data_IF_604437942679
#
_entry.id   IF_604437942679
#
_cell.length_a   1.000
_cell.length_b   1.000
_cell.length_c   1.000
_cell.angle_alpha   90.00
_cell.angle_beta   90.00
_cell.angle_gamma   90.00
#
_symmetry.space_group_name_H-M   'P 1'
#
loop_
_entity.id
_entity.type
_entity.pdbx_description
1 polymer ?
#
# COMPACT_ATOMS: atom_id res chain seq x y z
N UNK A 1 -14.42 1.80 -12.78
CA UNK A 1 -13.70 3.20 -13.18
C UNK A 1 -13.60 3.24 -11.17
N UNK A 2 -12.88 4.23 -11.33
CA UNK A 2 -12.69 5.03 -10.04
C UNK A 2 -13.47 6.07 -10.15
N UNK A 3 -14.35 6.48 -8.93
CA UNK A 3 -14.99 7.69 -8.45
C UNK A 3 -14.02 8.82 -8.53
N UNK A 4 -14.67 10.23 -9.00
CA UNK A 4 -13.82 11.01 -9.27
C UNK A 4 -13.45 11.89 -8.19
N UNK A 5 -14.28 11.51 -6.82
CA UNK A 5 -13.52 11.98 -5.43
C UNK A 5 -14.27 10.87 -4.46
N UNK A 6 -12.79 9.96 -3.78
CA UNK A 6 -13.00 9.82 -2.75
C UNK A 6 -12.65 10.02 -1.14
N UNK A 7 -12.90 9.15 -0.01
CA UNK A 7 -12.85 9.62 0.84
C UNK A 7 -11.07 9.03 1.34
N UNK A 8 -10.42 9.92 1.87
CA UNK A 8 -8.80 8.96 2.61
C UNK A 8 -8.57 8.94 3.71
N UNK A 9 -7.63 7.89 4.06
CA UNK A 9 -7.37 7.26 4.88
C UNK A 9 -5.61 7.56 5.12
N UNK A 10 -5.32 8.75 6.13
CA UNK A 10 -4.09 8.95 6.00
C UNK A 10 -2.99 8.15 7.28
N UNK A 11 -2.37 7.30 6.98
CA UNK A 11 -1.55 6.91 8.12
C UNK A 11 -0.04 6.86 7.44
N UNK A 12 0.56 6.61 8.81
CA UNK A 12 2.09 7.10 9.08
C UNK A 12 2.99 5.90 8.73
N UNK A 13 2.49 4.87 8.57
CA UNK A 13 3.14 2.94 8.81
C UNK A 13 2.86 2.18 7.21
N UNK A 14 1.48 2.77 6.50
CA UNK A 14 0.67 1.74 6.04
C UNK A 14 0.68 2.53 4.83
N UNK A 15 1.26 1.71 3.57
CA UNK A 15 1.03 1.62 1.73
C UNK A 15 0.33 0.35 1.33
N UNK A 16 -1.18 0.71 0.45
CA UNK A 16 -1.79 -0.20 -0.02
C UNK A 16 -1.00 -0.67 -1.42
N UNK A 17 -0.84 -1.72 -1.71
CA UNK A 17 -0.50 -2.11 -3.46
C UNK A 17 -2.18 -2.77 -4.10
N UNK A 18 -1.77 -2.19 -5.01
CA UNK A 18 -2.94 -3.07 -6.39
C UNK A 18 -3.15 -4.51 -5.91
N UNK A 19 -3.99 -5.26 -5.76
CA UNK A 19 -4.44 -6.88 -5.76
C UNK A 19 -3.95 -7.07 -4.62
N UNK A 20 -3.58 -6.08 -3.24
CA UNK A 20 -3.30 -6.82 -2.09
C UNK A 20 -3.97 -6.78 -1.05
N UNK A 21 -4.67 -7.86 -0.07
CA UNK A 21 -5.51 -7.43 0.43
C UNK A 21 -4.75 -6.92 1.80
N UNK A 22 -5.60 -5.72 2.61
CA UNK A 22 -5.10 -5.35 3.86
C UNK A 22 -6.21 -5.50 5.25
N UNK A 23 -5.93 -5.96 6.03
CA UNK A 23 -6.85 -6.33 7.06
C UNK A 23 -6.87 -4.78 7.80
N UNK A 24 -7.66 -4.03 8.57
CA UNK A 24 -7.72 -3.13 9.65
C UNK A 24 -8.39 -3.05 10.32
N UNK A 25 -7.80 -2.79 12.03
CA UNK A 25 -8.89 -2.44 12.72
C UNK A 25 -9.09 -1.02 12.95
N UNK A 26 -10.55 -0.62 13.20
CA UNK A 26 -10.89 1.27 12.46
C UNK A 26 -11.50 1.67 13.68
N UNK A 27 -11.20 2.85 14.65
CA UNK A 27 -11.28 2.64 15.93
C UNK A 27 -11.89 4.04 16.44
N UNK A 28 -10.92 4.91 15.73
CA UNK A 28 -10.82 6.62 15.50
C UNK A 28 -12.45 6.96 15.03
N UNK A 29 -13.13 8.37 15.57
CA UNK A 29 -14.27 8.48 15.36
C UNK A 29 -14.79 9.17 13.56
N UNK A 30 -13.72 9.59 13.45
CA UNK A 30 -13.25 9.92 12.05
C UNK A 30 -13.85 9.18 10.82
N UNK A 31 -12.52 8.02 11.82
CA UNK A 31 -12.58 6.25 10.52
C UNK A 31 -13.67 5.83 10.37
N UNK A 32 -14.47 6.06 11.30
CA UNK A 32 -15.35 4.98 11.76
C UNK A 32 -16.77 5.80 11.27
N UNK A 33 -16.39 6.76 10.92
CA UNK A 33 -17.85 7.97 9.99
C UNK A 33 -17.40 7.56 8.71
N UNK A 34 -16.13 7.58 8.01
CA UNK A 34 -16.08 7.72 6.91
C UNK A 34 -16.03 6.20 6.67
N UNK A 35 -15.71 4.78 6.72
CA UNK A 35 -16.52 3.39 6.87
C UNK A 35 -17.67 3.17 6.99
N UNK A 36 -18.62 3.49 7.44
CA UNK A 36 -20.00 3.73 7.64
C UNK A 36 -20.69 4.43 6.28
N UNK A 37 -19.84 5.41 6.48
CA UNK A 37 -20.64 5.87 4.45
C UNK A 37 -20.40 5.74 3.65
N UNK A 38 -19.02 4.91 3.82
CA UNK A 38 -18.03 4.21 2.28
C UNK A 38 -18.69 2.87 2.45
N UNK A 39 -19.58 2.35 3.02
CA UNK A 39 -20.36 0.91 3.20
C UNK A 39 -21.48 1.29 2.49
N UNK A 40 -22.26 2.27 2.67
CA UNK A 40 -23.26 3.02 2.24
C UNK A 40 -23.41 3.43 0.68
N UNK A 41 -21.78 3.35 0.10
CA UNK A 41 -21.55 4.09 -1.42
C UNK A 41 -20.73 2.78 -2.07
N UNK A 42 -19.79 3.26 -2.57
CA UNK A 42 -19.07 2.77 -3.61
C UNK A 42 -18.21 1.73 -2.61
N UNK A 43 -18.45 1.52 -1.29
CA UNK A 43 -17.16 1.17 -0.69
C UNK A 43 -15.69 1.21 -0.97
N UNK A 44 -15.39 2.37 -1.53
CA UNK A 44 -14.11 2.76 -1.83
C UNK A 44 -13.32 3.67 -0.88
N UNK A 45 -12.01 3.20 -0.20
CA UNK A 45 -11.52 4.17 0.28
C UNK A 45 -10.01 4.49 -0.37
N UNK A 46 -9.49 5.49 -0.21
CA UNK A 46 -7.96 6.33 -0.85
C UNK A 46 -7.03 5.71 0.54
N UNK A 47 -5.91 4.65 0.61
CA UNK A 47 -5.23 4.75 1.48
C UNK A 47 -4.08 5.53 0.93
N UNK A 48 -3.79 6.53 1.77
CA UNK A 48 -2.70 7.41 1.82
C UNK A 48 -1.69 7.62 2.64
N UNK A 49 -0.12 7.77 2.45
CA UNK A 49 0.61 7.65 3.39
C UNK A 49 1.22 9.56 4.23
N UNK A 50 0.81 9.79 5.35
CA UNK A 50 1.44 10.89 5.96
C UNK A 50 2.89 11.71 5.92
N UNK A 51 2.96 12.25 5.72
CA UNK A 51 3.94 13.46 5.28
C UNK A 51 5.24 13.51 7.46
N UNK A 52 6.17 13.31 7.41
CA UNK A 52 6.98 13.66 8.27
C UNK A 52 6.45 15.04 9.06
N UNK A 53 6.24 14.86 10.04
CA UNK A 53 5.75 15.98 11.15
C UNK A 53 4.32 16.25 11.06
N UNK A 54 3.86 15.12 10.62
CA UNK A 54 2.57 14.96 11.09
C UNK A 54 1.62 15.13 12.38
N UNK A 55 2.28 14.80 13.43
CA UNK A 55 2.06 14.67 14.94
C UNK A 55 1.54 15.94 14.87
N UNK A 56 2.18 16.88 14.96
CA UNK A 56 1.78 18.15 14.88
C UNK A 56 0.45 18.32 15.02
N UNK A 57 -0.25 18.59 13.48
CA UNK A 57 -1.65 18.16 13.73
C UNK A 57 -2.90 17.28 13.25
N UNK A 58 -2.12 15.77 13.90
CA UNK A 58 -3.00 14.54 13.80
C UNK A 58 -4.29 14.76 13.41
N UNK A 59 -4.97 15.60 14.60
CA UNK A 59 -6.40 15.67 14.68
C UNK A 59 -6.83 16.54 13.43
N UNK A 60 -6.13 17.37 12.63
CA UNK A 60 -6.53 18.16 11.83
C UNK A 60 -6.39 17.62 10.21
N UNK A 61 -5.72 18.46 9.22
CA UNK A 61 -5.59 18.18 8.00
C UNK A 61 -3.90 18.08 7.80
N UNK A 62 -3.12 17.41 8.35
CA UNK A 62 -2.25 16.50 8.42
C UNK A 62 -1.49 15.88 7.14
N UNK A 63 -0.51 16.92 6.61
CA UNK A 63 -0.05 16.83 5.01
C UNK A 63 0.22 15.28 4.51
N UNK A 64 -0.69 15.30 3.66
CA UNK A 64 0.13 13.14 2.79
C UNK A 64 0.72 13.82 1.87
N UNK A 65 1.25 12.18 1.35
CA UNK A 65 2.17 12.36 -0.20
C UNK A 65 0.77 12.38 -0.84
N UNK A 66 1.03 12.62 -2.05
CA UNK A 66 -0.04 12.77 -3.38
C UNK A 66 0.08 11.28 -3.83
N UNK A 67 0.41 10.16 -4.24
CA UNK A 67 0.36 8.96 -4.52
C UNK A 67 -0.16 8.59 -3.01
N UNK A 68 -1.79 7.82 -3.51
CA UNK A 68 -2.47 6.40 -3.07
C UNK A 68 -2.53 5.82 -3.69
N UNK A 69 -2.82 4.61 -2.99
CA UNK A 69 -3.70 3.56 -3.64
C UNK A 69 -5.34 3.52 -3.06
N UNK A 70 -6.16 3.04 -3.86
CA UNK A 70 -7.92 2.99 -4.06
C UNK A 70 -7.89 1.74 -3.15
N UNK A 71 -8.84 1.17 -2.25
CA UNK A 71 -8.80 -0.10 -1.80
C UNK A 71 -10.76 -0.25 -1.51
N UNK A 72 -11.34 -1.21 -1.78
CA UNK A 72 -12.74 -1.82 -2.04
C UNK A 72 -12.47 -2.18 -0.82
N UNK A 73 -13.26 -2.18 -0.23
CA UNK A 73 -14.20 -2.89 1.31
C UNK A 73 -14.63 -3.98 0.73
N UNK A 74 -14.03 -5.03 1.20
CA UNK A 74 -14.23 -6.65 0.43
C UNK A 74 -15.09 -7.61 1.93
N UNK A 75 -14.83 -7.11 3.05
CA UNK A 75 -15.50 -7.20 3.97
C UNK A 75 -15.25 -6.88 5.19
N UNK A 76 -16.69 -6.24 6.34
CA UNK A 76 -16.42 -5.58 7.46
C UNK A 76 -17.29 -6.29 8.56
N UNK A 77 -16.90 -6.05 9.71
CA UNK A 77 -17.51 -6.32 10.67
C UNK A 77 -17.83 -5.33 11.84
N UNK A 78 -19.11 -4.60 11.81
CA UNK A 78 -18.94 -4.12 12.84
C UNK A 78 -18.71 -4.52 14.36
N UNK A 79 -18.31 -4.10 15.12
CA UNK A 79 -18.38 -4.47 16.69
C UNK A 79 -19.65 -3.62 17.61
N UNK A 80 -19.71 -3.86 18.76
CA UNK A 80 -20.64 -3.34 19.57
C UNK A 80 -20.44 -2.09 19.97
N UNK A 81 -19.13 -1.79 20.12
CA UNK A 81 -18.60 -0.49 20.74
C UNK A 81 -18.49 0.20 19.08
N UNK A 82 -19.03 0.03 18.35
CA UNK A 82 -18.75 0.93 17.12
C UNK A 82 -17.75 0.71 16.58
N UNK A 83 -16.36 -0.06 16.58
CA UNK A 83 -15.61 -0.09 16.08
C UNK A 83 -15.47 -1.14 14.87
N UNK A 84 -14.71 -1.06 13.47
CA UNK A 84 -15.02 -2.16 12.51
C UNK A 84 -13.56 -2.72 12.50
N UNK A 85 -13.77 -3.99 12.41
CA UNK A 85 -12.86 -4.94 11.41
C UNK A 85 -13.26 -4.73 9.60
N UNK A 86 -11.98 -5.03 9.18
CA UNK A 86 -12.40 -4.64 7.85
C UNK A 86 -10.80 -5.37 6.79
N UNK A 87 -11.56 -5.65 5.95
CA UNK A 87 -10.31 -5.41 4.98
C UNK A 87 -10.70 -5.28 3.67
N UNK A 88 -9.67 -4.43 3.28
CA UNK A 88 -9.50 -3.92 2.21
C UNK A 88 -9.19 -4.66 1.11
N UNK A 89 -9.36 -4.49 -0.63
CA UNK A 89 -8.43 -5.33 -1.54
C UNK A 89 -7.94 -3.46 -2.30
N UNK A 90 -6.63 -3.51 -2.69
CA UNK A 90 -6.42 -2.35 -3.28
C UNK A 90 -6.94 -2.88 -4.59
N UNK A 91 -7.24 -1.72 -5.22
CA UNK A 91 -7.57 -1.73 -6.77
C UNK A 91 -6.55 -0.69 -7.55
N UNK A 92 -6.18 0.59 -7.58
CA UNK A 92 -5.92 1.12 -8.50
C UNK A 92 -4.78 2.26 -8.05
N UNK A 93 -3.77 2.66 -8.38
CA UNK A 93 -2.60 3.47 -7.84
C UNK A 93 -3.53 5.12 -8.17
N UNK A 94 -3.11 5.74 -7.61
CA UNK A 94 -4.12 7.32 -8.05
C UNK A 94 -3.03 8.18 -7.78
N UNK A 95 -3.23 9.40 -8.53
CA UNK A 95 -2.34 10.62 -7.75
C UNK A 95 -3.69 11.82 -6.96
N UNK A 96 -3.67 12.46 -5.75
CA UNK A 96 -4.62 13.39 -5.22
C UNK A 96 -4.09 14.79 -6.21
N UNK A 97 -5.28 15.03 -6.79
CA UNK A 97 -5.50 16.63 -7.82
C UNK A 97 -5.49 17.36 -7.13
N UNK A 98 -6.44 17.14 -5.61
CA UNK A 98 -6.58 18.39 -4.69
C UNK A 98 -7.79 17.97 -3.90
N UNK A 99 -7.91 18.32 -2.59
CA UNK A 99 -8.94 17.69 -1.85
C UNK A 99 -10.08 18.35 -1.66
N UNK A 100 -11.05 18.15 -1.12
CA UNK A 100 -12.29 18.77 -1.31
C UNK A 100 -12.63 19.19 0.01
N UNK A 101 -13.34 20.53 0.12
CA UNK A 101 -13.51 21.22 1.39
C UNK A 101 -14.37 20.59 2.24
N UNK A 102 -14.11 20.98 3.29
CA UNK A 102 -14.57 20.22 4.36
C UNK A 102 -15.72 20.21 4.42
N UNK A 103 -17.19 19.19 4.49
CA UNK A 103 -18.33 19.45 4.50
C UNK A 103 -18.70 19.42 6.15
N UNK A 104 -19.59 20.57 6.93
CA UNK A 104 -20.41 20.32 7.91
C UNK A 104 -20.87 18.82 8.30
N UNK A 105 -20.39 18.17 9.46
CA UNK A 105 -20.64 17.29 10.36
C UNK A 105 -19.76 16.24 9.82
N UNK A 106 -18.65 16.16 8.86
CA UNK A 106 -17.66 15.24 8.04
C UNK A 106 -16.42 15.51 8.94
N UNK A 107 -15.77 14.53 9.82
CA UNK A 107 -15.11 14.48 10.32
C UNK A 107 -13.55 13.83 9.43
N UNK A 108 -14.00 13.00 8.50
CA UNK A 108 -12.81 12.74 7.73
C UNK A 108 -12.31 13.53 6.58
N UNK A 109 -11.54 13.64 5.47
CA UNK A 109 -11.02 13.94 4.16
C UNK A 109 -11.06 13.06 3.35
N UNK A 110 -12.01 13.95 2.17
CA UNK A 110 -11.79 13.52 0.99
C UNK A 110 -11.15 13.95 -0.34
N UNK A 111 -10.82 13.51 -1.52
CA UNK A 111 -9.50 14.10 -2.20
C UNK A 111 -10.28 13.41 -3.76
N UNK A 112 -10.20 14.70 -4.43
CA UNK A 112 -10.48 14.44 -5.50
C UNK A 112 -8.91 13.77 -6.15
N UNK A 113 -8.93 12.80 -7.01
CA UNK A 113 -8.29 11.63 -7.42
C UNK A 113 -7.94 11.46 -9.15
N UNK A 114 -6.74 11.55 -9.75
CA UNK A 114 -6.61 10.98 -10.85
C UNK A 114 -5.98 9.57 -10.92
N UNK A 115 -6.82 8.57 -11.20
CA UNK A 115 -6.03 7.11 -11.65
C UNK A 115 -5.00 7.04 -12.29
N UNK A 116 -4.31 6.01 -11.95
CA UNK A 116 -2.84 5.72 -12.61
C UNK A 116 -2.89 4.29 -12.91
N UNK A 117 -3.38 4.13 -14.19
CA UNK A 117 -3.44 2.46 -14.51
C UNK A 117 -2.07 2.10 -14.69
N UNK A 118 -1.93 0.57 -14.36
CA UNK A 118 -0.73 0.12 -14.55
C UNK A 118 -0.95 -1.27 -15.11
N UNK A 119 0.03 -1.60 -15.88
CA UNK A 119 -0.77 -3.02 -16.85
C UNK A 119 0.98 -3.22 -17.39
N UNK A 120 1.20 -5.01 -17.29
CA UNK A 120 2.29 -5.46 -17.61
C UNK A 120 1.93 -5.44 -19.10
N UNK A 121 3.12 -4.57 -20.04
CA UNK A 121 3.03 -5.34 -21.35
C UNK A 121 3.74 -6.39 -21.63
N UNK A 122 3.02 -6.67 -22.97
CA UNK A 122 3.51 -8.09 -23.36
C UNK A 122 5.27 -8.08 -23.72
N UNK A 123 5.45 -7.35 -23.87
CA UNK A 123 6.94 -7.25 -24.68
C UNK A 123 7.98 -7.14 -23.03
N UNK A 124 7.14 -6.77 -21.52
CA UNK A 124 7.53 -7.06 -20.34
C UNK A 124 7.57 -8.19 -19.70
N UNK A 125 6.68 -8.84 -20.05
CA UNK A 125 6.24 -10.28 -19.27
C UNK A 125 7.26 -11.12 -19.10
N UNK A 126 8.20 -11.08 -19.86
CA UNK A 126 9.59 -11.91 -19.71
C UNK A 126 10.59 -11.13 -19.21
N UNK A 127 10.91 -9.95 -19.28
CA UNK A 127 11.54 -9.18 -18.05
C UNK A 127 10.93 -9.28 -17.13
N UNK A 128 9.49 -9.06 -16.50
CA UNK A 128 9.43 -9.43 -15.03
C UNK A 128 9.35 -10.46 -15.00
N UNK A 129 9.37 -11.51 -15.50
CA UNK A 129 9.35 -13.31 -14.87
C UNK A 129 11.11 -13.24 -14.57
N UNK A 130 11.84 -12.56 -15.31
CA UNK A 130 13.34 -12.94 -14.77
C UNK A 130 13.70 -11.87 -13.58
N UNK A 131 13.00 -10.78 -13.55
CA UNK A 131 13.62 -10.48 -12.46
C UNK A 131 12.65 -10.91 -10.99
N UNK A 132 11.79 -11.05 -11.10
CA UNK A 132 10.78 -12.68 -10.16
C UNK A 132 11.48 -13.49 -9.97
N UNK A 133 12.26 -13.75 -10.66
CA UNK A 133 13.05 -15.04 -10.13
C UNK A 133 14.60 -14.32 -8.95
N UNK A 134 14.87 -13.47 -9.71
CA UNK A 134 15.68 -12.97 -9.24
C UNK A 134 15.44 -12.19 -7.38
N UNK A 135 14.32 -11.67 -7.65
CA UNK A 135 13.49 -11.18 -5.86
C UNK A 135 13.89 -13.09 -5.49
N UNK A 136 13.16 -14.14 -5.96
CA UNK A 136 13.02 -14.99 -5.24
C UNK A 136 14.20 -15.72 -4.87
N UNK A 137 15.60 -15.46 -5.38
CA UNK A 137 16.58 -15.97 -5.12
C UNK A 137 17.51 -14.67 -3.86
N UNK A 138 16.64 -13.54 -4.37
CA UNK A 138 17.33 -12.73 -2.72
C UNK A 138 16.62 -13.22 -1.77
N UNK A 139 15.72 -13.54 -1.46
CA UNK A 139 14.54 -13.73 -0.47
C UNK A 139 14.21 -15.33 0.09
N UNK A 140 15.19 -16.30 -0.71
CA UNK A 140 15.56 -17.42 -0.28
C UNK A 140 16.83 -17.67 1.08
N UNK A 141 17.39 -16.89 1.22
CA UNK A 141 17.95 -17.05 2.52
C UNK A 141 17.29 -16.06 3.60
N UNK A 142 16.56 -15.27 3.68
CA UNK A 142 15.51 -14.58 4.55
C UNK A 142 14.67 -15.13 5.59
N UNK A 143 13.83 -15.99 4.23
CA UNK A 143 12.95 -16.94 4.35
C UNK A 143 12.52 -18.39 4.81
N UNK A 144 13.95 -18.90 4.56
CA UNK A 144 14.08 -20.54 5.56
C UNK A 144 13.85 -21.26 4.48
N UNK A 145 13.10 -21.12 3.66
CA UNK A 145 12.79 -22.09 2.72
C UNK A 145 11.30 -21.98 2.51
N UNK A 146 10.69 -21.32 3.04
CA UNK A 146 9.40 -21.41 2.88
C UNK A 146 8.32 -20.62 2.13
N UNK A 147 9.01 -19.62 1.73
CA UNK A 147 8.42 -18.41 0.54
C UNK A 147 7.40 -19.35 -0.68
N UNK A 148 7.58 -20.57 -1.19
CA UNK A 148 6.87 -21.06 -1.55
C UNK A 148 5.74 -21.75 -1.51
N UNK A 149 5.88 -22.03 0.03
CA UNK A 149 4.27 -22.71 0.40
C UNK A 149 2.88 -21.87 0.94
N UNK A 150 3.73 -20.46 0.82
CA UNK A 150 2.34 -19.45 1.10
C UNK A 150 1.97 -18.47 -0.45
N UNK A 151 2.28 -18.86 -1.35
CA UNK A 151 2.27 -18.24 -2.52
C UNK A 151 0.87 -19.12 -3.10
N UNK A 152 -0.23 -18.43 -3.56
CA UNK A 152 -0.87 -19.28 -3.79
C UNK A 152 -0.44 -19.74 -5.63
N UNK A 153 -0.33 -21.07 -6.17
CA UNK A 153 -0.03 -21.86 -7.16
C UNK A 153 -0.50 -20.77 -8.59
N UNK A 154 -0.05 -20.43 -9.51
CA UNK A 154 -0.43 -19.69 -10.34
C UNK A 154 -1.00 -18.34 -10.17
N UNK A 155 -0.34 -17.57 -8.81
CA UNK A 155 -0.52 -16.18 -9.09
C UNK A 155 0.42 -15.22 -10.19
N UNK A 156 -0.56 -14.43 -10.71
CA UNK A 156 0.00 -13.48 -11.95
C UNK A 156 1.53 -12.81 -11.06
N UNK A 157 2.59 -12.67 -12.08
CA UNK A 157 3.54 -11.79 -11.55
C UNK A 157 3.89 -10.69 -10.70
N UNK A 158 2.89 -9.84 -11.76
CA UNK A 158 2.64 -8.60 -11.12
C UNK A 158 1.80 -8.58 -9.02
N UNK A 159 0.73 -9.34 -9.28
CA UNK A 159 0.09 -9.62 -7.81
C UNK A 159 1.54 -10.18 -7.09
N UNK A 160 2.34 -10.90 -7.56
CA UNK A 160 3.40 -11.60 -6.70
C UNK A 160 4.05 -10.31 -6.37
N UNK A 161 4.67 -9.55 -7.11
CA UNK A 161 5.46 -7.91 -6.71
C UNK A 161 4.74 -7.33 -6.16
N UNK A 162 3.05 -7.14 -5.93
CA UNK A 162 2.44 -5.98 -5.31
C UNK A 162 3.04 -6.54 -3.36
N UNK A 163 2.39 -8.44 -3.62
CA UNK A 163 2.02 -8.98 -2.40
C UNK A 163 3.67 -8.64 -1.68
N UNK A 164 4.39 -8.97 -2.18
CA UNK A 164 5.96 -8.74 -1.93
C UNK A 164 6.59 -7.21 -1.11
N UNK A 165 6.11 -5.93 -2.01
CA UNK A 165 6.05 -4.82 -1.86
C UNK A 165 5.12 -4.40 -0.53
N UNK A 166 4.16 -5.22 -0.29
CA UNK A 166 3.13 -5.08 0.78
C UNK A 166 4.08 -5.73 1.73
N UNK A 167 4.31 -6.96 2.05
CA UNK A 167 4.74 -7.41 3.27
C UNK A 167 5.96 -7.94 3.67
N UNK A 168 6.97 -7.41 2.44
CA UNK A 168 8.03 -7.37 3.11
C UNK A 168 8.58 -6.20 4.08
N UNK A 169 9.80 -6.10 4.87
CA UNK A 169 9.73 -5.26 5.90
C UNK A 169 10.67 -3.83 5.39
N UNK A 170 10.05 -3.48 4.52
CA UNK A 170 10.39 -1.64 4.36
C UNK A 170 9.94 -0.53 4.98
N UNK A 171 10.42 0.37 5.03
CA UNK A 171 10.36 1.32 5.79
C UNK A 171 9.15 1.99 5.08
N UNK A 172 8.11 2.82 5.32
CA UNK A 172 6.92 3.56 4.88
C UNK A 172 7.13 4.31 3.19
N UNK A 173 8.11 4.88 3.80
CA UNK A 173 8.34 5.58 2.25
C UNK A 173 9.53 5.15 1.09
N UNK A 174 10.39 3.71 1.55
CA UNK A 174 10.43 2.92 0.94
C UNK A 174 9.73 1.93 0.09
N UNK A 175 8.34 1.87 0.67
CA UNK A 175 7.40 1.45 0.41
C UNK A 175 6.37 2.29 -0.99
N UNK A 176 6.06 3.21 -0.51
CA UNK A 176 5.81 4.47 -1.22
C UNK A 176 6.79 4.60 -2.27
N UNK A 177 7.93 4.68 -2.16
CA UNK A 177 8.62 4.61 -3.65
C UNK A 177 8.50 3.53 -4.51
N UNK A 178 8.24 2.45 -3.64
CA UNK A 178 7.49 1.60 -4.68
C UNK A 178 6.22 1.49 -5.20
N UNK A 179 5.51 1.96 -4.82
CA UNK A 179 4.23 2.01 -5.20
C UNK A 179 4.14 3.56 -6.39
N UNK A 180 5.10 4.56 -5.81
CA UNK A 180 4.91 5.45 -7.20
C UNK A 180 6.13 4.88 -8.71
N UNK A 181 6.58 3.35 -8.48
CA UNK A 181 7.13 3.02 -9.74
C UNK A 181 6.13 3.00 -10.80
N UNK A 182 6.83 2.85 -12.21
CA UNK A 182 5.65 2.92 -13.53
C UNK A 182 5.49 1.21 -13.82
N UNK A 183 4.79 1.11 -12.82
CA UNK A 183 4.30 -0.27 -12.85
C UNK A 183 5.02 -1.57 -12.58
N UNK A 184 4.71 -2.99 -12.15
CA UNK A 184 5.16 -3.93 -11.83
C UNK A 184 6.58 -4.30 -12.29
N UNK A 185 6.93 -4.16 -13.49
CA UNK A 185 8.61 -4.27 -13.40
C UNK A 185 9.56 -3.27 -13.05
N UNK A 186 9.02 -2.17 -13.01
CA UNK A 186 10.17 -0.98 -12.42
C UNK A 186 10.04 -1.11 -10.71
N UNK A 187 8.60 -1.80 -10.40
CA UNK A 187 8.61 -1.87 -9.16
C UNK A 187 9.78 -3.05 -8.42
N UNK A 188 9.40 -3.88 -9.47
CA UNK A 188 10.07 -5.24 -9.35
C UNK A 188 11.64 -5.42 -9.30
N UNK A 189 12.06 -4.23 -10.13
CA UNK A 189 13.73 -4.37 -9.76
C UNK A 189 13.92 -3.50 -9.12
N UNK A 190 13.69 -1.84 -8.32
CA UNK A 190 13.88 -1.36 -7.72
C UNK A 190 13.88 -2.14 -6.47
N UNK A 191 12.71 -2.99 -6.16
CA UNK A 191 12.87 -3.75 -5.00
C UNK A 191 13.57 -4.96 -5.00
N UNK A 192 13.99 -5.39 -5.88
CA UNK A 192 15.71 -6.14 -5.66
C UNK A 192 16.93 -5.09 -5.10
N UNK A 193 16.54 -3.85 -6.11
CA UNK A 193 17.62 -2.85 -5.79
C UNK A 193 18.43 -2.56 -4.04
N UNK A 194 16.68 -3.03 -3.53
CA UNK A 194 16.69 -2.32 -2.14
C UNK A 194 16.86 -3.25 -1.23
N UNK A 195 16.64 -4.71 -1.54
CA UNK A 195 17.15 -5.88 -0.79
C UNK A 195 18.80 -6.01 -1.02
N UNK A 196 19.39 -5.67 -1.64
CA UNK A 196 20.42 -5.80 -1.85
C UNK A 196 21.26 -4.96 -0.98
N UNK A 197 21.17 -3.48 -1.50
CA UNK A 197 21.56 -2.47 -0.21
C UNK A 197 21.02 -2.88 1.27
N UNK A 198 20.36 -3.52 1.45
CA UNK A 198 19.92 -4.22 2.69
C UNK A 198 20.63 -5.16 3.72
N UNK A 199 21.01 -6.11 2.43
CA UNK A 199 21.81 -7.16 2.24
C UNK A 199 23.50 -6.64 2.52
N UNK A 200 24.22 -5.90 1.52
CA UNK A 200 25.10 -4.81 2.04
C UNK A 200 25.55 -4.10 3.62
N UNK A 201 24.85 -3.57 3.81
CA UNK A 201 24.55 -2.87 5.25
C UNK A 201 24.81 -3.82 6.23
N UNK A 202 23.92 -5.02 6.38
CA UNK A 202 23.85 -6.04 7.22
C UNK A 202 25.32 -6.82 7.30
N UNK A 203 25.74 -6.90 6.89
CA UNK A 203 27.37 -6.97 6.92
C UNK A 203 28.47 -6.33 7.23
N UNK A 204 28.23 -5.11 7.34
CA UNK A 204 29.02 -4.29 7.73
C UNK A 204 29.34 -3.88 9.64
N UNK A 205 28.58 -4.24 10.03
CA UNK A 205 27.97 -3.98 11.53
C UNK A 205 28.59 -5.19 12.41
N UNK A 206 29.03 -6.18 12.37
CA UNK A 206 29.61 -7.75 12.61
C UNK A 206 31.34 -7.51 12.75
N UNK A 207 32.30 -6.43 12.18
CA UNK A 207 33.37 -5.98 12.22
C UNK A 207 33.97 -4.75 13.00
N UNK A 208 33.71 -4.64 14.12
CA UNK A 208 34.18 -4.24 15.70
C UNK A 208 34.52 -4.98 16.95
N UNK A 209 35.00 -5.62 16.53
CA UNK A 209 35.60 -6.01 18.07
C UNK A 209 36.94 -5.88 18.38
N UNK A 210 37.30 -4.92 19.16
CA UNK A 210 38.32 -4.55 19.82
C UNK A 210 38.16 -3.72 21.18
#
# INVERSE_FOLDING_TARGET
MLPFSIPIFPLPTTVLFPNVFLPLHIFEPRYRQMVTEALGGDRMIGMVLLRPGYEADYDGAPPVYATGCSGLITHSEKMDDGRYNLVLRGIEKFIIAGEDLPEVGRLYRSAVITPVEEFVRNDERDALREQRKRLELLLAPLMNGTFERHLPAGMPDEDLVNTLAQYLEFEPIEKLALLEQQGPLARCRTMAELLEMKAMGSGDDGAVVH
#
